data_IF_011226357567
#
_entry.id   IF_011226357567
#
_cell.length_a   1.000
_cell.length_b   1.000
_cell.length_c   1.000
_cell.angle_alpha   90.00
_cell.angle_beta   90.00
_cell.angle_gamma   90.00
#
_symmetry.space_group_name_H-M   'P 1'
#
loop_
_entity.id
_entity.type
_entity.pdbx_description
1 polymer ?
#
# COMPACT_ATOMS: atom_id res chain seq x y z
N UNK A 1 7.95 -7.00 16.33
CA UNK A 1 7.00 -8.57 16.10
C UNK A 1 7.98 -9.70 15.87
N UNK A 2 8.03 -10.82 16.18
CA UNK A 2 8.76 -11.26 16.34
C UNK A 2 8.35 -13.10 14.66
N UNK A 3 9.19 -13.44 14.32
CA UNK A 3 8.98 -14.28 12.91
C UNK A 3 7.87 -15.12 12.66
N UNK A 4 7.14 -15.48 13.56
CA UNK A 4 5.62 -16.75 13.89
C UNK A 4 4.74 -15.41 13.52
N UNK A 5 4.56 -14.10 13.97
CA UNK A 5 3.80 -13.39 13.77
C UNK A 5 3.81 -12.85 12.60
N UNK A 6 4.84 -12.52 12.23
CA UNK A 6 4.76 -12.15 10.39
C UNK A 6 4.40 -12.87 9.62
N UNK A 7 5.18 -13.98 9.84
CA UNK A 7 4.46 -15.66 9.01
C UNK A 7 2.97 -15.79 8.87
N UNK A 8 2.32 -15.50 9.92
CA UNK A 8 1.02 -15.65 10.27
C UNK A 8 0.08 -14.58 9.64
N UNK A 9 0.69 -13.51 9.43
CA UNK A 9 -0.29 -12.38 9.29
C UNK A 9 0.41 -12.72 7.69
N UNK A 10 0.88 -13.06 7.23
CA UNK A 10 1.49 -12.88 5.84
C UNK A 10 0.38 -14.07 5.20
N UNK A 11 0.24 -15.48 6.08
CA UNK A 11 -0.53 -16.27 5.48
C UNK A 11 -2.04 -16.03 5.51
N UNK A 12 -2.35 -15.11 6.97
CA UNK A 12 -3.68 -14.44 6.77
C UNK A 12 -4.66 -13.76 5.60
N UNK A 13 -3.19 -13.13 5.10
CA UNK A 13 -3.25 -12.04 4.07
C UNK A 13 -3.57 -12.49 2.80
N UNK A 14 -2.21 -13.67 2.22
CA UNK A 14 -2.70 -14.40 1.33
C UNK A 14 -3.94 -15.00 1.14
N UNK A 15 -4.41 -16.02 1.87
CA UNK A 15 -5.34 -16.37 2.27
C UNK A 15 -6.75 -15.82 1.88
N UNK A 16 -6.79 -14.54 2.30
CA UNK A 16 -7.68 -13.30 2.04
C UNK A 16 -8.07 -12.84 0.66
N UNK A 17 -6.40 -12.63 0.15
CA UNK A 17 -6.60 -12.11 -1.44
C UNK A 17 -6.97 -13.06 -2.40
N UNK A 18 -6.31 -14.63 -2.05
CA UNK A 18 -7.24 -15.62 -3.23
C UNK A 18 -8.56 -16.01 -2.74
N UNK A 19 -9.12 -15.77 -1.38
CA UNK A 19 -10.56 -15.60 -1.34
C UNK A 19 -11.44 -14.89 -2.18
N UNK A 20 -10.71 -13.79 -2.01
CA UNK A 20 -11.36 -12.35 -2.69
C UNK A 20 -11.29 -12.24 -4.22
N UNK A 21 -9.80 -12.59 -4.52
CA UNK A 21 -9.87 -12.70 -5.78
C UNK A 21 -10.78 -13.72 -6.83
N UNK A 22 -10.72 -14.85 -5.86
CA UNK A 22 -11.87 -16.23 -6.56
C UNK A 22 -13.24 -15.85 -6.72
N UNK A 23 -13.61 -14.82 -6.49
CA UNK A 23 -15.14 -14.26 -6.04
C UNK A 23 -15.11 -13.67 -7.71
N UNK A 24 -14.37 -13.20 -8.45
CA UNK A 24 -14.77 -12.73 -9.65
C UNK A 24 -15.64 -13.49 -10.87
N UNK A 25 -16.51 -13.18 -11.46
CA UNK A 25 -17.71 -13.18 -12.26
C UNK A 25 -17.07 -12.84 -13.77
N UNK A 26 -16.80 -13.84 -14.12
CA UNK A 26 -16.53 -13.31 -15.81
C UNK A 26 -17.17 -13.00 -16.88
N UNK A 27 -18.21 -12.99 -16.63
CA UNK A 27 -19.61 -12.09 -17.30
C UNK A 27 -19.62 -11.10 -16.78
N UNK A 28 -19.57 -10.74 -15.24
CA UNK A 28 -20.08 -9.12 -15.15
C UNK A 28 -19.19 -8.03 -15.63
N UNK A 29 -18.06 -8.96 -16.33
CA UNK A 29 -16.49 -8.21 -16.27
C UNK A 29 -17.59 -7.22 -17.93
N UNK A 30 -17.89 -8.07 -18.59
CA UNK A 30 -19.02 -7.23 -20.29
C UNK A 30 -19.94 -6.27 -19.89
N UNK A 31 -20.13 -6.07 -18.87
CA UNK A 31 -20.91 -5.19 -18.44
C UNK A 31 -20.94 -3.59 -18.41
N UNK A 32 -21.48 -2.35 -18.49
CA UNK A 32 -21.40 -1.22 -19.37
C UNK A 32 -20.28 -0.78 -17.69
N UNK A 33 -20.43 -1.49 -16.12
CA UNK A 33 -19.68 -0.84 -15.09
C UNK A 33 -18.57 -1.58 -14.56
N UNK A 34 -17.75 -0.86 -14.83
CA UNK A 34 -16.33 -1.87 -14.99
C UNK A 34 -15.51 -1.74 -13.54
N UNK A 35 -15.73 -0.52 -12.73
CA UNK A 35 -15.18 -0.38 -12.18
C UNK A 35 -15.68 -1.04 -10.94
N UNK A 36 -16.91 -1.25 -9.95
CA UNK A 36 -17.21 -2.39 -8.95
C UNK A 36 -16.58 -3.81 -9.06
N UNK A 37 -16.79 -4.02 -10.63
CA UNK A 37 -16.40 -5.39 -11.13
C UNK A 37 -14.89 -5.82 -10.76
N UNK A 38 -13.77 -5.05 -11.19
CA UNK A 38 -12.47 -5.10 -10.45
C UNK A 38 -12.14 -4.94 -8.74
N UNK A 39 -13.10 -4.59 -8.02
CA UNK A 39 -12.71 -4.48 -6.95
C UNK A 39 -12.22 -5.46 -5.92
N UNK A 40 -12.24 -6.84 -6.45
CA UNK A 40 -12.18 -7.82 -5.72
C UNK A 40 -10.84 -8.22 -6.24
N UNK A 41 -10.47 -7.69 -7.58
CA UNK A 41 -8.94 -8.40 -7.82
C UNK A 41 -8.46 -7.46 -7.64
N UNK A 42 -8.49 -6.13 -7.81
CA UNK A 42 -7.72 -4.60 -7.09
C UNK A 42 -7.41 -4.69 -5.57
N UNK A 43 -8.29 -5.06 -4.69
CA UNK A 43 -8.31 -4.85 -3.39
C UNK A 43 -6.87 -5.24 -2.69
N UNK A 44 -6.88 -6.40 -2.92
CA UNK A 44 -5.68 -6.75 -2.45
C UNK A 44 -4.34 -6.47 -2.24
N UNK A 45 -3.74 -5.62 -4.22
CA UNK A 45 -2.83 -5.27 -4.36
C UNK A 45 -2.93 -4.04 -3.76
N UNK A 46 -3.93 -3.04 -3.47
CA UNK A 46 -4.25 -2.17 -2.86
C UNK A 46 -3.81 -1.92 -1.41
N UNK A 47 -4.39 -2.88 -0.49
CA UNK A 47 -4.10 -2.86 0.67
C UNK A 47 -2.25 -3.32 1.25
N UNK A 48 -2.12 -3.96 -0.29
CA UNK A 48 -0.55 -4.47 0.19
C UNK A 48 0.10 -3.24 -0.61
N UNK A 49 0.01 -2.09 -1.15
CA UNK A 49 1.02 -1.34 -1.71
C UNK A 49 2.03 -0.80 -1.51
N UNK A 50 2.01 -0.43 -0.18
CA UNK A 50 2.76 -0.40 0.78
C UNK A 50 3.85 -1.25 1.39
N UNK A 51 3.64 -2.55 1.28
CA UNK A 51 4.76 -3.52 1.60
C UNK A 51 5.36 -4.05 0.07
N UNK A 52 4.58 -4.11 -0.85
CA UNK A 52 4.72 -4.15 -2.44
C UNK A 52 5.75 -3.39 -2.66
N UNK A 53 5.49 -2.06 -3.11
CA UNK A 53 6.35 -1.24 -3.01
C UNK A 53 7.66 -1.01 -2.74
N UNK A 54 7.86 -1.57 -0.80
CA UNK A 54 8.86 -1.69 -0.45
C UNK A 54 9.61 -2.98 -0.40
N UNK A 55 8.95 -4.05 -0.62
CA UNK A 55 9.43 -5.48 -1.27
C UNK A 55 10.07 -5.08 -2.72
N UNK A 56 10.05 -4.55 -3.48
CA UNK A 56 10.45 -3.54 -5.07
C UNK A 56 11.14 -2.96 -5.05
N UNK A 57 11.32 -1.84 -4.01
CA UNK A 57 12.46 -1.01 -4.13
C UNK A 57 13.53 -1.52 -3.70
N UNK A 58 13.08 -2.55 -2.53
CA UNK A 58 14.47 -3.29 -2.14
C UNK A 58 15.11 -4.23 -3.02
N UNK A 59 14.06 -4.82 -3.98
CA UNK A 59 14.72 -6.22 -4.98
C UNK A 59 15.57 -5.16 -6.46
N UNK A 60 14.45 -3.66 -6.29
CA UNK A 60 15.36 -3.18 -7.25
C UNK A 60 17.24 -2.38 -7.11
N UNK A 61 17.00 -2.21 -5.57
CA UNK A 61 18.42 -1.76 -4.97
C UNK A 61 19.07 -2.61 -5.13
N UNK A 62 18.89 -3.98 -4.89
CA UNK A 62 20.18 -4.81 -4.77
C UNK A 62 20.58 -5.25 -6.12
N UNK A 63 19.66 -5.87 -6.86
CA UNK A 63 20.02 -6.10 -7.84
C UNK A 63 21.12 -5.09 -8.89
N UNK A 64 20.33 -4.00 -8.86
CA UNK A 64 21.66 -3.23 -9.18
C UNK A 64 22.80 -2.76 -8.88
N UNK A 65 22.50 -2.91 -7.79
CA UNK A 65 24.21 -2.62 -6.84
C UNK A 65 24.99 -4.78 -7.14
N UNK A 66 24.44 -5.26 -8.06
CA UNK A 66 24.94 -6.58 -8.35
C UNK A 66 25.05 -7.91 -7.12
N UNK A 67 24.41 -7.67 -6.24
CA UNK A 67 23.45 -8.21 -5.26
C UNK A 67 22.18 -9.57 -5.37
N UNK A 68 22.45 -10.33 -4.46
CA UNK A 68 21.16 -11.14 -5.02
C UNK A 68 19.76 -10.43 -4.65
N UNK A 69 18.70 -10.85 -4.80
CA UNK A 69 17.26 -9.66 -4.61
C UNK A 69 16.94 -10.41 -3.49
N UNK A 70 17.63 -11.27 -2.56
CA UNK A 70 17.28 -11.64 -1.48
C UNK A 70 18.24 -12.00 -0.04
N UNK A 71 19.48 -10.88 -0.92
CA UNK A 71 20.14 -10.52 0.33
C UNK A 71 19.80 -9.15 1.33
N UNK A 72 20.23 -9.45 2.34
CA UNK A 72 19.63 -8.78 3.51
C UNK A 72 19.45 -6.76 3.36
N UNK A 73 19.12 -6.18 3.67
CA UNK A 73 18.88 -4.59 3.31
C UNK A 73 18.22 -3.69 4.56
N UNK A 74 18.60 -2.87 4.69
CA UNK A 74 18.05 -1.89 5.89
C UNK A 74 17.33 -0.33 5.08
N UNK A 75 17.04 -0.84 3.76
CA UNK A 75 17.11 0.54 3.42
C UNK A 75 14.92 0.88 2.71
N UNK A 76 14.31 -0.21 3.84
CA UNK A 76 13.14 0.04 3.74
C UNK A 76 12.67 1.41 4.63
N UNK A 77 10.90 1.51 3.52
CA UNK A 77 10.56 2.86 3.52
C UNK A 77 10.42 3.95 5.02
N UNK A 78 9.92 2.97 6.29
CA UNK A 78 10.33 2.66 7.31
C UNK A 78 11.57 3.88 7.65
N UNK A 79 12.42 2.93 7.78
CA UNK A 79 14.02 3.94 7.79
C UNK A 79 14.00 4.80 7.29
N UNK A 80 13.81 4.77 5.64
CA UNK A 80 13.93 5.82 5.31
C UNK A 80 13.02 7.27 6.01
N UNK A 81 11.82 7.08 6.42
CA UNK A 81 10.80 7.93 6.60
C UNK A 81 11.90 9.23 7.92
N UNK A 82 12.35 7.40 8.90
CA UNK A 82 13.41 7.66 10.11
C UNK A 82 14.95 9.00 9.78
N UNK A 83 15.53 8.36 8.89
CA UNK A 83 16.29 9.38 8.07
C UNK A 83 16.30 10.57 7.86
N UNK A 84 14.78 10.91 7.28
CA UNK A 84 14.19 12.16 6.97
C UNK A 84 13.77 13.11 8.20
N UNK A 85 13.99 12.78 9.39
CA UNK A 85 13.73 12.96 10.61
C UNK A 85 12.12 12.80 11.24
N UNK A 86 11.53 12.10 10.46
CA UNK A 86 10.11 11.42 11.23
C UNK A 86 10.49 10.81 12.60
N UNK A 87 9.61 10.98 13.57
CA UNK A 87 9.77 9.88 14.53
C UNK A 87 9.18 8.70 14.27
N UNK A 88 9.31 7.47 14.82
CA UNK A 88 8.88 6.01 14.66
C UNK A 88 7.64 5.87 14.34
N UNK A 89 6.66 6.74 15.69
CA UNK A 89 5.28 6.62 15.46
C UNK A 89 4.71 7.16 14.52
N UNK A 90 5.24 8.41 13.77
CA UNK A 90 5.21 9.09 12.96
C UNK A 90 5.30 8.60 11.30
N UNK A 91 6.42 7.72 11.27
CA UNK A 91 6.53 7.08 10.17
C UNK A 91 5.47 5.85 10.01
N UNK A 92 4.66 5.26 11.33
CA UNK A 92 3.99 4.08 11.05
C UNK A 92 2.80 4.87 10.64
N UNK A 93 2.16 5.98 11.30
CA UNK A 93 0.86 6.57 10.82
C UNK A 93 1.29 7.01 9.31
N UNK A 94 2.12 7.35 8.78
CA UNK A 94 2.51 7.93 7.64
C UNK A 94 2.16 6.49 6.56
N UNK A 95 2.83 5.33 6.77
CA UNK A 95 2.67 4.39 6.36
C UNK A 95 0.77 3.61 6.50
N UNK A 96 0.24 4.24 7.57
CA UNK A 96 -1.37 3.74 7.00
C UNK A 96 -1.89 4.96 6.59
N UNK A 97 -1.47 5.91 6.67
CA UNK A 97 -2.05 7.25 5.43
C UNK A 97 -2.05 6.67 4.10
N UNK A 98 -0.85 6.44 4.23
CA UNK A 98 -0.40 5.92 2.29
C UNK A 98 -1.33 4.46 2.21
N UNK A 99 -1.84 4.09 2.73
CA UNK A 99 -2.13 2.17 2.65
C UNK A 99 -3.85 2.99 2.30
N UNK A 100 -4.18 3.67 3.85
CA UNK A 100 -5.79 4.46 3.39
C UNK A 100 -5.84 5.22 1.58
N UNK A 101 -5.02 6.01 1.35
CA UNK A 101 -4.90 6.95 0.26
C UNK A 101 -5.34 5.53 -1.05
N UNK A 102 -4.08 5.13 -0.83
CA UNK A 102 -4.81 3.88 -1.88
C UNK A 102 -5.56 2.76 -1.80
N UNK A 103 -5.92 2.23 -0.76
CA UNK A 103 -6.83 1.21 -0.67
C UNK A 103 -8.65 1.67 -0.72
N UNK A 104 -8.79 2.47 0.52
CA UNK A 104 -10.02 3.31 0.34
C UNK A 104 -10.59 3.72 -1.06
N UNK A 105 -9.90 4.50 -2.11
CA UNK A 105 -10.49 4.58 -3.73
C UNK A 105 -10.80 3.09 -4.12
N UNK A 106 -10.02 1.78 -4.19
CA UNK A 106 -10.62 0.90 -4.33
C UNK A 106 -11.91 0.12 -3.84
N UNK A 107 -11.85 0.15 -2.61
CA UNK A 107 -13.13 -0.10 -1.83
C UNK A 107 -14.53 1.04 -2.21
N UNK A 108 -14.16 1.97 -2.29
CA UNK A 108 -15.14 2.46 -2.10
C UNK A 108 -15.67 3.22 -4.00
N UNK A 109 -15.45 2.61 -4.90
CA UNK A 109 -15.67 2.29 -5.88
C UNK A 109 -16.98 1.49 -6.40
N UNK A 110 -16.37 0.60 -5.18
CA UNK A 110 -18.47 -0.45 -5.65
C UNK A 110 -19.17 0.85 -5.37
N UNK A 111 -19.44 1.47 -4.41
CA UNK A 111 -20.40 2.53 -3.78
C UNK A 111 -21.01 3.70 -4.26
N UNK A 112 -19.35 4.29 -4.81
CA UNK A 112 -19.28 6.03 -4.84
C UNK A 112 -19.11 5.99 -6.80
N UNK A 113 -19.44 7.41 -7.45
CA UNK A 113 -19.38 6.95 -8.50
C UNK A 113 -17.76 7.60 -8.78
N UNK A 114 -16.89 7.28 -10.13
CA UNK A 114 -15.77 7.18 -9.87
C UNK A 114 -15.16 9.12 -9.72
N UNK A 115 -16.06 9.56 -10.33
CA UNK A 115 -15.46 11.57 -10.28
C UNK A 115 -15.48 11.41 -9.06
N UNK A 116 -16.50 11.53 -7.88
CA UNK A 116 -15.92 12.07 -6.54
C UNK A 116 -15.34 11.07 -5.95
N UNK A 117 -14.81 9.76 -5.63
CA UNK A 117 -13.77 9.30 -5.62
C UNK A 117 -12.56 9.47 -5.90
N UNK A 118 -11.84 9.67 -7.06
CA UNK A 118 -11.06 10.74 -7.81
C UNK A 118 -10.99 12.09 -6.93
N UNK A 119 -11.98 12.83 -6.86
CA UNK A 119 -11.75 13.92 -6.09
C UNK A 119 -11.38 14.03 -4.82
N UNK A 120 -12.26 12.94 -4.02
CA UNK A 120 -11.35 12.99 -2.59
C UNK A 120 -10.34 12.23 -2.28
N UNK A 121 -10.24 11.56 -3.43
CA UNK A 121 -8.33 10.85 -3.31
C UNK A 121 -7.29 12.21 -3.57
N UNK A 122 -7.65 12.62 -4.52
CA UNK A 122 -6.92 14.14 -5.16
C UNK A 122 -6.75 14.92 -4.26
N UNK A 123 -8.11 15.40 -3.30
CA UNK A 123 -8.08 16.02 -1.94
C UNK A 123 -7.18 15.56 -1.12
N UNK A 124 -7.10 14.33 -0.64
CA UNK A 124 -6.43 13.66 0.51
C UNK A 124 -4.64 13.85 0.00
N UNK A 125 -4.46 13.62 -1.26
CA UNK A 125 -3.03 12.88 -1.41
C UNK A 125 -2.29 14.36 -0.87
N UNK A 126 -2.69 15.42 -1.16
CA UNK A 126 -2.18 16.52 -0.88
C UNK A 126 -1.59 16.69 0.69
N UNK A 127 -2.70 16.88 1.37
CA UNK A 127 -2.09 17.39 2.77
C UNK A 127 -1.29 15.99 3.29
N UNK A 128 -1.59 14.70 2.80
CA UNK A 128 -0.21 13.43 2.92
C UNK A 128 0.88 13.63 2.20
N UNK A 129 0.87 14.05 1.38
CA UNK A 129 2.03 14.38 0.54
C UNK A 129 3.37 15.47 1.32
N UNK A 130 2.54 16.64 1.72
CA UNK A 130 3.18 17.61 2.70
C UNK A 130 3.49 17.14 3.95
N UNK A 131 2.64 16.16 4.62
CA UNK A 131 2.87 16.16 5.83
C UNK A 131 4.38 14.69 5.60
N UNK A 132 4.24 14.21 4.69
CA UNK A 132 5.77 13.13 4.09
C UNK A 132 6.70 13.64 3.79
N UNK A 133 6.76 15.39 3.27
CA UNK A 133 7.88 16.07 2.92
C UNK A 133 8.09 16.60 3.80
N UNK A 134 7.48 17.48 4.63
CA UNK A 134 7.68 18.36 5.59
C UNK A 134 8.76 17.99 6.63
N UNK A 135 9.83 17.78 7.05
CA UNK A 135 11.02 17.04 7.75
C UNK A 135 10.11 17.23 9.35
N UNK A 136 9.92 16.45 10.05
CA UNK A 136 9.98 17.03 11.24
C UNK A 136 11.06 17.14 12.06
N UNK A 137 11.85 17.89 11.88
CA UNK A 137 13.29 18.80 12.57
C UNK A 137 12.35 19.33 14.12
N UNK A 138 12.70 18.18 14.97
CA UNK A 138 12.77 18.61 16.32
C UNK A 138 11.36 17.96 17.24
N UNK A 139 11.77 17.53 18.15
CA UNK A 139 11.93 17.77 19.47
C UNK A 139 12.65 16.44 19.47
N UNK A 140 14.33 16.99 20.27
CA UNK A 140 15.01 15.95 20.69
C UNK A 140 14.45 15.65 22.60
#
# INVERSE_FOLDING_TARGET
MGDSGSMVLGLLLGVAAITLTGQIDANAIASQNFAPTLVPLLLPFAVLAIPLIDLLLAIIRRTRAGRSPFAPDKGHLHHRLLARGHSQRSATLMMYLWTFLVAAPVSASAFISWRINLLVSLTLLVPILTLTLKPRALVR
#
